data_IF_110905566952
#
_entry.id   IF_110905566952
#
_cell.length_a   1.000
_cell.length_b   1.000
_cell.length_c   1.000
_cell.angle_alpha   90.00
_cell.angle_beta   90.00
_cell.angle_gamma   90.00
#
_symmetry.space_group_name_H-M   'P 1'
#
loop_
_entity.id
_entity.type
_entity.pdbx_description
1 polymer ?
#
# COMPACT_ATOMS: atom_id res chain seq x y z
N UNK A 1 3.10 33.28 0.83
CA UNK A 1 3.12 32.96 -0.47
C UNK A 1 2.20 33.81 -1.50
N UNK A 2 1.32 34.09 -1.57
CA UNK A 2 1.14 34.80 -2.80
C UNK A 2 1.93 36.05 -2.79
N UNK A 3 2.23 36.81 -1.66
CA UNK A 3 2.50 38.62 -1.87
C UNK A 3 4.04 38.30 -2.17
N UNK A 4 4.68 36.83 -2.12
CA UNK A 4 5.87 36.34 -2.30
C UNK A 4 6.08 36.25 -4.13
N UNK A 5 5.00 35.43 -3.97
CA UNK A 5 5.09 35.13 -5.73
C UNK A 5 4.59 36.59 -6.42
N UNK A 6 4.15 37.35 -6.09
CA UNK A 6 3.83 39.01 -6.67
C UNK A 6 4.86 39.78 -6.46
N UNK A 7 5.98 39.70 -5.91
CA UNK A 7 7.18 39.76 -5.56
C UNK A 7 8.23 39.28 -6.45
N UNK A 8 7.93 38.23 -7.45
CA UNK A 8 8.58 37.67 -8.63
C UNK A 8 9.62 36.58 -7.37
N UNK A 9 9.18 35.89 -6.47
CA UNK A 9 9.79 35.02 -6.20
C UNK A 9 9.07 33.45 -6.58
N UNK A 10 9.84 32.50 -6.94
CA UNK A 10 9.55 31.45 -8.37
C UNK A 10 10.51 30.18 -7.42
N UNK A 11 9.76 28.96 -7.58
CA UNK A 11 10.82 27.75 -7.42
C UNK A 11 10.64 27.64 -5.73
N UNK A 12 12.37 27.24 -6.18
CA UNK A 12 13.19 26.89 -4.35
C UNK A 12 12.80 27.76 -3.54
N UNK A 13 12.80 28.91 -4.01
CA UNK A 13 13.03 30.48 -3.27
C UNK A 13 11.53 30.88 -2.33
N UNK A 14 10.03 30.11 -3.27
CA UNK A 14 8.89 29.44 -2.68
C UNK A 14 8.95 28.91 -1.52
N UNK A 15 9.41 27.40 -1.96
CA UNK A 15 9.97 26.46 -0.61
C UNK A 15 10.01 26.72 0.41
N UNK A 16 11.49 27.60 -0.08
CA UNK A 16 12.35 27.98 1.53
C UNK A 16 11.75 28.69 2.12
N UNK A 17 10.05 29.20 1.44
CA UNK A 17 9.92 30.32 2.49
C UNK A 17 8.69 29.73 3.32
N UNK A 18 7.76 29.03 2.30
CA UNK A 18 7.44 27.47 3.23
C UNK A 18 7.95 26.95 4.58
N UNK A 19 9.01 26.30 4.29
CA UNK A 19 9.96 25.78 4.78
C UNK A 19 10.36 26.19 6.43
N UNK A 20 10.16 27.95 6.28
CA UNK A 20 10.72 28.41 7.51
C UNK A 20 9.71 28.83 8.02
N UNK A 21 8.43 29.07 7.45
CA UNK A 21 6.99 29.23 8.08
C UNK A 21 6.56 28.15 8.80
N UNK A 22 6.42 26.75 8.14
CA UNK A 22 6.62 25.55 8.78
C UNK A 22 7.54 25.17 10.27
N UNK A 23 9.04 25.46 10.09
CA UNK A 23 9.47 25.53 11.30
C UNK A 23 8.61 26.46 12.64
N UNK A 24 8.80 27.73 11.93
CA UNK A 24 8.39 28.86 13.42
C UNK A 24 6.90 28.65 13.21
N UNK A 25 6.14 27.79 12.35
CA UNK A 25 4.24 28.26 12.53
C UNK A 25 3.92 27.27 14.46
N UNK A 26 4.53 26.20 14.66
CA UNK A 26 4.72 25.86 16.05
C UNK A 26 3.46 24.57 15.64
N UNK A 27 3.65 23.75 14.49
CA UNK A 27 2.32 23.03 14.32
C UNK A 27 1.89 22.05 15.56
N UNK A 28 1.10 21.55 15.59
CA UNK A 28 0.79 20.71 16.63
C UNK A 28 -0.64 20.14 16.00
N UNK A 29 -1.05 18.79 17.14
CA UNK A 29 -2.68 18.76 17.41
C UNK A 29 -3.31 19.90 18.07
N UNK A 30 -4.39 19.84 18.25
CA UNK A 30 -5.56 21.08 19.46
C UNK A 30 -5.05 20.34 20.76
N UNK A 31 -4.87 18.72 20.92
CA UNK A 31 -4.94 17.91 22.45
C UNK A 31 -3.56 18.49 22.94
N UNK A 32 -2.41 18.36 21.94
CA UNK A 32 -1.03 18.84 21.95
C UNK A 32 -1.07 20.34 22.78
N UNK A 33 -1.38 21.41 21.87
CA UNK A 33 -1.67 22.80 22.35
C UNK A 33 -2.11 22.75 23.84
N UNK A 34 -3.10 22.04 24.00
CA UNK A 34 -3.75 21.79 25.10
C UNK A 34 -3.04 21.45 26.30
N UNK A 35 -2.79 20.20 26.18
CA UNK A 35 -1.50 19.76 27.53
C UNK A 35 -0.38 20.40 27.33
N UNK A 36 0.24 21.39 26.00
CA UNK A 36 1.27 22.30 26.11
C UNK A 36 1.08 23.67 27.21
N UNK A 37 0.08 23.94 27.23
CA UNK A 37 -0.90 25.11 27.64
C UNK A 37 -1.14 24.87 29.36
N UNK A 38 -1.67 23.76 29.33
CA UNK A 38 -1.58 23.32 31.51
C UNK A 38 -0.52 22.48 31.78
N UNK A 39 0.38 22.72 30.67
CA UNK A 39 1.74 22.17 31.40
C UNK A 39 2.86 23.28 31.46
N UNK A 40 2.69 24.09 31.06
CA UNK A 40 3.01 25.48 31.09
C UNK A 40 2.16 26.72 32.23
N UNK A 41 1.06 26.41 32.49
CA UNK A 41 0.53 26.76 33.95
C UNK A 41 0.73 26.61 35.02
N UNK A 42 0.09 27.46 35.79
CA UNK A 42 0.45 27.18 37.65
C UNK A 42 -0.26 26.55 38.44
N UNK A 43 -1.08 25.54 37.76
CA UNK A 43 -1.87 24.48 38.37
C UNK A 43 -0.74 23.67 39.01
N UNK A 44 -1.07 22.83 40.32
CA UNK A 44 -0.74 21.99 40.85
C UNK A 44 -0.64 20.77 40.56
N UNK A 45 -2.17 20.20 40.12
CA UNK A 45 -2.87 19.20 39.66
C UNK A 45 -2.61 19.08 38.07
N UNK A 46 -1.60 19.33 36.86
CA UNK A 46 -1.36 18.84 36.10
C UNK A 46 -2.01 18.01 35.06
N UNK A 47 -1.48 16.75 35.66
CA UNK A 47 -1.30 15.59 35.07
C UNK A 47 -2.92 15.02 35.46
N UNK A 48 -3.28 15.06 36.17
CA UNK A 48 -4.82 15.25 36.72
C UNK A 48 -5.82 15.76 35.45
N UNK A 49 -5.38 17.08 35.75
CA UNK A 49 -6.45 18.07 33.96
C UNK A 49 -5.88 17.41 33.03
N UNK A 50 -4.98 16.97 32.41
CA UNK A 50 -3.89 16.11 31.25
C UNK A 50 -5.40 15.02 30.74
N UNK A 51 -5.19 14.33 31.60
CA UNK A 51 -5.85 13.27 31.86
C UNK A 51 -7.04 13.30 31.69
N UNK A 52 -8.01 14.09 31.89
CA UNK A 52 -9.51 14.49 32.43
C UNK A 52 -9.73 15.50 30.87
N UNK A 53 -8.63 15.89 30.27
CA UNK A 53 -8.69 16.17 28.94
C UNK A 53 -9.29 15.11 28.03
N UNK A 54 -8.25 14.59 28.24
CA UNK A 54 -7.88 13.82 27.08
C UNK A 54 -8.95 12.51 26.94
N UNK A 55 -9.70 12.35 28.15
CA UNK A 55 -11.04 11.44 28.10
C UNK A 55 -11.95 12.21 27.72
N UNK A 56 -12.31 13.18 28.23
CA UNK A 56 -13.31 14.26 27.81
C UNK A 56 -13.68 14.62 26.55
N UNK A 57 -12.81 14.71 26.02
CA UNK A 57 -12.52 15.43 24.63
C UNK A 57 -12.28 14.28 23.60
N UNK A 58 -12.19 12.91 23.73
CA UNK A 58 -12.03 11.82 23.26
C UNK A 58 -13.62 11.64 21.94
N UNK A 59 -13.34 11.52 20.84
CA UNK A 59 -14.17 11.33 19.56
C UNK A 59 -15.30 12.97 19.96
N UNK A 60 -14.60 14.11 20.30
CA UNK A 60 -15.02 15.33 20.02
C UNK A 60 -14.70 16.20 19.14
N UNK A 61 -15.68 16.93 19.01
CA UNK A 61 -15.27 17.84 17.69
C UNK A 61 -14.50 19.02 17.98
N UNK A 62 -13.81 19.47 17.37
CA UNK A 62 -12.76 20.67 17.77
C UNK A 62 -13.36 21.86 18.64
N UNK A 63 -14.70 22.03 17.59
CA UNK A 63 -15.37 22.91 19.12
C UNK A 63 -15.65 22.51 20.66
N UNK A 64 -16.26 20.94 20.57
CA UNK A 64 -16.63 20.65 22.13
C UNK A 64 -14.89 20.72 22.90
N UNK A 65 -13.84 20.48 22.17
CA UNK A 65 -12.66 19.79 22.90
C UNK A 65 -12.31 21.27 23.45
N UNK A 66 -12.05 22.34 22.34
CA UNK A 66 -12.08 23.82 23.01
C UNK A 66 -12.55 24.29 24.44
N UNK A 67 -14.31 24.22 24.23
CA UNK A 67 -14.75 23.89 25.22
C UNK A 67 -14.79 23.66 26.69
N UNK A 68 -14.15 22.08 26.40
CA UNK A 68 -13.93 21.18 27.36
C UNK A 68 -12.24 21.97 28.12
N UNK A 69 -11.38 22.58 26.87
CA UNK A 69 -10.28 23.00 27.39
C UNK A 69 -10.36 24.36 28.33
N UNK A 70 -11.23 25.52 27.59
CA UNK A 70 -11.77 26.58 28.50
C UNK A 70 -12.29 25.88 29.85
N UNK A 71 -12.83 25.21 30.12
CA UNK A 71 -13.19 24.72 31.39
C UNK A 71 -12.62 24.30 32.26
N UNK A 72 -11.64 23.57 32.02
CA UNK A 72 -10.28 23.05 32.27
C UNK A 72 -9.53 23.83 32.52
N UNK A 73 -9.14 24.63 32.01
CA UNK A 73 -7.73 26.15 32.07
C UNK A 73 -8.31 27.22 32.19
N UNK A 74 -9.72 27.36 32.66
CA UNK A 74 -10.04 29.04 32.14
C UNK A 74 -9.39 29.86 31.30
N UNK A 75 -9.19 29.67 29.88
CA UNK A 75 -8.22 30.61 29.00
C UNK A 75 -8.69 29.74 27.85
N UNK A 76 -8.41 30.58 27.27
CA UNK A 76 -8.67 30.36 25.41
C UNK A 76 -7.29 29.63 25.09
N UNK A 77 -7.10 28.80 24.07
CA UNK A 77 -6.36 28.22 23.84
C UNK A 77 -5.58 28.80 22.10
N UNK A 78 -5.11 29.49 22.13
CA UNK A 78 -4.89 29.48 20.28
C UNK A 78 -4.49 28.39 19.90
N UNK A 79 -5.02 28.24 18.71
CA UNK A 79 -5.22 27.11 17.60
C UNK A 79 -5.33 27.66 16.48
N UNK A 80 -4.62 27.72 15.15
CA UNK A 80 -5.55 27.69 13.94
C UNK A 80 -4.93 26.78 12.91
N UNK A 81 -5.28 26.25 12.45
CA UNK A 81 -5.35 25.11 11.40
C UNK A 81 -5.49 25.83 9.62
N UNK A 82 -6.67 26.71 10.06
CA UNK A 82 -6.39 27.61 8.29
C UNK A 82 -5.03 28.09 7.98
N UNK A 83 -4.39 28.70 8.51
CA UNK A 83 -3.29 29.29 8.65
C UNK A 83 -2.27 28.37 7.87
N UNK A 84 -2.12 27.09 8.16
CA UNK A 84 -1.02 26.39 7.88
C UNK A 84 -1.51 25.60 6.65
N UNK A 85 -3.04 26.29 6.02
CA UNK A 85 -3.01 25.29 4.05
C UNK A 85 -1.87 25.80 3.23
N UNK A 86 -2.39 24.10 2.98
CA UNK A 86 -1.71 24.46 1.48
C UNK A 86 -2.30 25.66 0.18
N UNK A 87 -1.32 26.35 -0.86
CA UNK A 87 -1.83 26.82 -1.37
C UNK A 87 -3.07 26.25 -2.45
N UNK A 88 -3.12 25.11 -2.79
CA UNK A 88 -4.68 24.72 -2.93
C UNK A 88 -5.53 24.39 -2.18
N UNK A 89 -5.21 24.52 -0.83
CA UNK A 89 -6.03 24.81 0.10
C UNK A 89 -6.64 23.26 1.61
N UNK A 90 -5.48 22.84 1.08
CA UNK A 90 -5.43 21.46 1.66
C UNK A 90 -4.96 21.90 3.75
N UNK A 91 -5.85 21.18 4.67
CA UNK A 91 -5.33 21.02 5.83
C UNK A 91 -3.99 19.93 5.91
N UNK A 92 -3.21 20.75 7.09
CA UNK A 92 -2.38 19.81 7.59
C UNK A 92 -2.49 18.65 8.30
N UNK A 93 -2.42 17.70 7.83
CA UNK A 93 -2.76 15.72 8.34
C UNK A 93 -1.31 15.39 9.25
N UNK A 94 -1.95 14.59 10.43
CA UNK A 94 -0.85 14.14 10.73
C UNK A 94 -1.30 12.55 10.62
N UNK A 95 -0.67 11.71 10.08
CA UNK A 95 -0.42 10.24 9.81
C UNK A 95 -0.27 9.20 10.87
N UNK A 96 -0.21 8.55 10.10
CA UNK A 96 -0.09 7.30 11.22
C UNK A 96 -0.46 6.06 11.26
N UNK A 97 -0.57 5.36 12.31
CA UNK A 97 -0.76 3.84 12.43
C UNK A 97 -2.51 4.35 13.29
N UNK A 98 -2.06 5.16 14.15
CA UNK A 98 -3.47 5.36 14.87
C UNK A 98 -4.39 6.55 14.36
N UNK A 99 -4.14 6.95 13.55
CA UNK A 99 -4.82 7.71 12.48
C UNK A 99 -5.67 6.33 11.45
N UNK A 100 -4.64 5.71 10.78
CA UNK A 100 -5.06 4.70 10.43
C UNK A 100 -6.39 3.61 10.56
N UNK A 101 -6.15 3.59 12.21
CA UNK A 101 -7.09 2.46 12.84
C UNK A 101 -8.22 3.54 13.01
N UNK A 102 -8.31 4.29 13.28
CA UNK A 102 -9.42 5.08 13.68
C UNK A 102 -10.34 5.63 12.20
N UNK A 103 -9.73 5.19 11.04
CA UNK A 103 -10.59 4.83 9.63
C UNK A 103 -10.94 4.09 9.34
N UNK A 104 -10.05 3.18 9.68
CA UNK A 104 -10.64 1.79 9.76
C UNK A 104 -11.60 1.09 10.80
N UNK A 105 -12.01 1.82 11.53
CA UNK A 105 -13.08 1.65 12.19
C UNK A 105 -14.37 1.85 12.38
N UNK A 106 -13.95 3.51 11.52
CA UNK A 106 -15.23 3.84 11.05
C UNK A 106 -15.81 3.18 9.47
N UNK A 107 -14.60 3.02 8.74
CA UNK A 107 -14.98 1.80 7.48
C UNK A 107 -15.76 0.30 7.29
N UNK A 108 -15.00 -0.12 8.70
CA UNK A 108 -15.62 -1.64 8.92
C UNK A 108 -16.89 -1.78 8.73
N UNK A 109 -18.12 -1.11 8.87
CA UNK A 109 -19.69 -1.53 8.78
C UNK A 109 -19.62 -1.66 7.58
N UNK A 110 -18.86 -0.91 6.48
CA UNK A 110 -19.60 -0.80 5.12
C UNK A 110 -18.15 -1.52 4.11
N UNK A 111 -17.56 -2.40 4.46
CA UNK A 111 -16.26 -2.93 3.74
C UNK A 111 -15.85 -4.46 3.99
N UNK A 112 -16.31 -5.52 3.37
CA UNK A 112 -15.67 -6.76 3.75
C UNK A 112 -14.31 -7.06 4.46
N UNK A 113 -13.76 -6.38 3.87
CA UNK A 113 -11.67 -6.54 4.10
C UNK A 113 -11.09 -4.73 4.10
N UNK A 114 -10.44 -4.97 5.32
CA UNK A 114 -9.68 -3.30 5.37
C UNK A 114 -8.25 -3.45 4.91
N UNK A 115 -7.57 -2.12 4.24
CA UNK A 115 -6.16 -2.65 3.98
C UNK A 115 -5.67 -1.00 4.66
N UNK A 116 -4.40 -1.16 4.79
CA UNK A 116 -3.64 -0.34 5.33
C UNK A 116 -2.51 -0.22 4.82
N UNK A 117 -2.18 1.32 3.80
CA UNK A 117 -0.67 1.33 3.31
C UNK A 117 0.05 1.40 3.95
N UNK A 118 1.33 0.71 4.38
CA UNK A 118 2.52 0.96 4.90
C UNK A 118 3.68 1.61 3.71
N UNK A 119 4.92 1.61 4.85
CA UNK A 119 6.15 2.59 4.19
C UNK A 119 7.22 1.47 4.21
N UNK A 120 7.02 0.24 4.83
CA UNK A 120 8.09 -0.50 5.09
C UNK A 120 7.00 -1.86 5.70
N UNK A 121 7.94 -3.72 5.01
CA UNK A 121 7.47 -4.85 5.41
C UNK A 121 7.77 -4.77 7.36
N UNK A 122 7.24 -4.06 7.96
CA UNK A 122 7.16 -3.70 9.53
C UNK A 122 6.01 -4.48 10.14
N UNK A 123 6.22 -5.94 10.88
CA UNK A 123 5.25 -6.36 10.94
C UNK A 123 4.75 -5.86 12.44
N UNK A 124 5.49 -5.04 13.29
CA UNK A 124 5.17 -4.43 15.01
C UNK A 124 3.81 -3.56 14.19
N UNK A 125 4.25 -3.01 13.08
CA UNK A 125 3.70 -2.25 12.84
C UNK A 125 1.75 -2.50 12.18
N UNK A 126 2.15 -3.55 11.44
CA UNK A 126 1.10 -4.72 11.20
C UNK A 126 0.24 -4.82 12.07
N UNK A 127 0.72 -5.36 13.39
CA UNK A 127 0.33 -6.12 14.55
C UNK A 127 -0.41 -5.16 15.28
N UNK A 128 0.43 -3.40 15.35
CA UNK A 128 -0.33 -2.49 16.05
C UNK A 128 -2.03 -2.32 15.06
N UNK A 129 -1.63 -1.38 13.53
CA UNK A 129 -3.21 -1.81 13.10
C UNK A 129 -4.07 -2.87 13.14
N UNK A 130 -3.84 -4.33 13.19
CA UNK A 130 -4.58 -5.37 13.25
C UNK A 130 -5.72 -5.53 14.56
N UNK A 131 -4.65 -5.27 15.68
CA UNK A 131 -5.07 -5.15 17.37
C UNK A 131 -5.96 -4.10 17.27
N UNK A 132 -5.78 -2.89 16.91
CA UNK A 132 -6.43 -1.67 17.09
C UNK A 132 -7.94 -1.91 15.96
N UNK A 133 -7.58 -2.23 14.86
CA UNK A 133 -9.38 -2.42 14.70
C UNK A 133 -9.97 -3.71 14.67
N UNK A 134 -9.22 -4.68 15.54
CA UNK A 134 -10.19 -5.91 15.82
C UNK A 134 -10.42 -5.48 17.29
N UNK A 135 -9.81 -4.81 17.77
CA UNK A 135 -10.52 -4.13 19.49
C UNK A 135 -12.32 -3.43 19.34
N UNK A 136 -12.32 -3.20 18.47
CA UNK A 136 -14.18 -2.72 17.82
C UNK A 136 -14.80 -3.71 17.21
N UNK A 137 -14.02 -4.13 16.14
CA UNK A 137 -14.33 -5.61 15.26
C UNK A 137 -13.58 -6.64 14.94
N UNK A 138 -13.71 -7.50 15.80
CA UNK A 138 -12.52 -8.72 16.09
C UNK A 138 -12.70 -9.46 14.67
N UNK A 139 -13.87 -9.79 14.26
CA UNK A 139 -14.10 -10.86 12.99
C UNK A 139 -13.88 -9.78 11.38
N UNK A 140 -13.40 -8.63 11.75
CA UNK A 140 -12.92 -7.48 10.58
C UNK A 140 -11.71 -8.56 9.78
N UNK A 141 -12.07 -8.98 8.43
CA UNK A 141 -10.88 -9.18 7.35
C UNK A 141 -9.88 -8.15 7.31
N UNK A 142 -8.44 -8.51 7.03
CA UNK A 142 -7.99 -7.43 6.41
C UNK A 142 -6.91 -8.13 5.55
N UNK A 143 -6.80 -7.26 4.45
CA UNK A 143 -5.61 -6.89 2.93
C UNK A 143 -4.44 -6.80 3.71
N UNK A 144 -3.20 -7.20 3.26
CA UNK A 144 -1.92 -6.80 2.97
C UNK A 144 -0.99 -6.61 1.95
N UNK A 145 -0.19 -4.99 1.45
CA UNK A 145 0.06 -5.23 0.17
C UNK A 145 1.54 -5.47 0.48
N UNK A 146 2.03 -6.73 -0.10
CA UNK A 146 3.51 -6.97 0.33
C UNK A 146 4.00 -6.18 -1.16
N UNK A 147 4.53 -5.03 -0.48
CA UNK A 147 4.58 -4.19 -1.84
C UNK A 147 5.94 -4.61 -2.24
N UNK A 148 6.40 -4.28 -3.52
CA UNK A 148 7.43 -4.38 -4.24
C UNK A 148 8.71 -3.35 -4.41
N UNK A 149 7.59 -2.00 -3.88
CA UNK A 149 8.97 -0.95 -3.32
C UNK A 149 9.64 -1.31 -2.41
N UNK A 150 9.62 -2.14 -1.63
CA UNK A 150 10.29 -2.16 -0.59
C UNK A 150 11.70 -2.91 -0.81
N UNK A 151 12.94 -2.50 -0.34
CA UNK A 151 13.74 -3.08 -0.45
C UNK A 151 13.81 -4.54 0.45
N UNK A 152 13.09 -5.64 0.12
CA UNK A 152 12.98 -7.10 0.94
C UNK A 152 14.47 -7.83 1.52
N UNK A 153 15.59 -7.67 0.64
CA UNK A 153 16.85 -8.02 0.97
C UNK A 153 17.09 -7.36 1.87
N UNK A 154 16.90 -5.28 2.13
CA UNK A 154 17.72 -5.09 3.11
C UNK A 154 16.52 -4.64 4.82
N UNK A 155 15.12 -5.35 4.26
CA UNK A 155 14.32 -5.15 5.00
C UNK A 155 14.25 -5.93 6.61
N UNK A 156 14.44 -7.33 5.50
CA UNK A 156 14.28 -8.58 6.17
C UNK A 156 14.94 -9.70 5.94
N UNK A 157 15.93 -11.02 6.79
CA UNK A 157 16.35 -12.10 6.41
C UNK A 157 15.42 -12.83 5.73
N UNK A 158 16.39 -13.55 4.93
CA UNK A 158 15.61 -14.67 4.22
C UNK A 158 14.57 -15.83 4.71
N UNK A 159 15.10 -16.13 5.83
CA UNK A 159 13.92 -16.90 7.01
C UNK A 159 12.82 -16.45 7.25
N UNK A 160 12.61 -14.72 7.47
CA UNK A 160 11.86 -13.75 8.03
C UNK A 160 10.66 -13.88 6.74
N UNK A 161 11.45 -13.34 5.51
CA UNK A 161 10.91 -13.38 4.32
C UNK A 161 9.83 -14.37 3.92
N UNK A 162 10.24 -15.90 3.77
CA UNK A 162 9.32 -16.94 3.86
C UNK A 162 8.41 -17.26 4.68
N UNK A 163 8.46 -16.71 5.74
CA UNK A 163 7.32 -16.61 7.25
C UNK A 163 6.34 -15.36 6.94
N UNK A 164 6.66 -14.55 6.18
CA UNK A 164 6.28 -13.18 6.61
C UNK A 164 4.70 -13.22 6.42
N UNK A 165 4.87 -13.96 5.53
CA UNK A 165 3.07 -13.71 4.92
C UNK A 165 2.04 -14.97 6.19
N UNK A 166 2.56 -15.80 6.64
CA UNK A 166 1.81 -16.63 7.37
C UNK A 166 1.75 -15.70 8.98
N UNK A 167 2.89 -14.86 9.25
CA UNK A 167 2.82 -14.30 10.53
C UNK A 167 1.96 -13.40 10.25
N UNK A 168 1.48 -12.49 9.27
CA UNK A 168 0.65 -11.85 8.97
C UNK A 168 -0.56 -12.21 8.46
N UNK A 169 -1.04 -13.76 8.37
CA UNK A 169 -2.45 -14.79 8.36
C UNK A 169 -2.40 -14.68 9.76
N UNK A 170 -2.38 -14.65 10.43
CA UNK A 170 -2.05 -15.02 11.72
C UNK A 170 -2.72 -13.85 12.85
N UNK A 171 -2.31 -12.17 11.94
CA UNK A 171 -2.95 -11.53 12.66
C UNK A 171 -4.46 -11.16 11.76
N UNK A 172 -5.16 -11.72 11.12
CA UNK A 172 -6.33 -11.59 10.40
C UNK A 172 -5.87 -11.22 8.80
N UNK A 173 -4.76 -11.17 8.37
CA UNK A 173 -4.56 -10.81 7.23
C UNK A 173 -4.65 -11.85 6.11
N UNK A 174 -5.98 -11.93 5.73
CA UNK A 174 -6.77 -13.56 4.97
C UNK A 174 -6.31 -13.32 3.99
N UNK A 175 -6.36 -11.77 2.87
CA UNK A 175 -5.82 -11.50 1.35
C UNK A 175 -4.46 -11.19 1.23
N UNK A 176 -3.36 -11.33 0.54
CA UNK A 176 -2.11 -10.86 0.42
C UNK A 176 -2.06 -10.64 -1.17
N UNK A 177 -1.44 -9.56 -1.38
CA UNK A 177 -0.57 -9.31 -3.26
C UNK A 177 0.62 -8.80 -2.89
N UNK A 178 1.01 -8.68 -4.36
CA UNK A 178 2.27 -8.25 -4.67
C UNK A 178 1.81 -7.76 -5.30
N UNK A 179 1.68 -6.48 -5.76
CA UNK A 179 1.11 -5.11 -6.66
C UNK A 179 1.90 -5.36 -8.03
N UNK A 180 3.10 -5.38 -8.34
CA UNK A 180 3.79 -4.82 -9.13
C UNK A 180 4.26 -6.17 -9.55
N UNK A 181 3.93 -7.39 -9.20
CA UNK A 181 4.98 -8.54 -9.61
C UNK A 181 4.68 -9.08 -11.17
N UNK A 182 3.78 -9.09 -11.62
CA UNK A 182 3.74 -8.98 -12.73
C UNK A 182 4.59 -8.36 -13.76
N UNK A 183 4.65 -6.96 -12.93
CA UNK A 183 5.65 -5.95 -14.10
C UNK A 183 6.90 -6.53 -14.05
N UNK A 184 7.43 -6.49 -12.78
CA UNK A 184 8.83 -7.19 -12.41
C UNK A 184 9.24 -8.17 -13.16
N UNK A 185 8.54 -9.45 -12.89
CA UNK A 185 8.57 -10.40 -13.59
C UNK A 185 8.77 -10.20 -15.15
N UNK A 186 8.03 -9.63 -16.01
CA UNK A 186 7.83 -9.50 -17.49
C UNK A 186 9.14 -8.86 -17.77
N UNK A 187 9.07 -7.52 -17.17
CA UNK A 187 10.66 -6.70 -17.29
C UNK A 187 12.16 -7.63 -17.04
N UNK A 188 12.10 -8.17 -16.00
CA UNK A 188 13.44 -8.32 -16.08
C UNK A 188 13.43 -9.70 -16.95
N UNK A 189 12.42 -11.04 -17.36
CA UNK A 189 13.09 -11.85 -18.31
C UNK A 189 12.78 -11.35 -20.05
N UNK A 190 12.05 -10.25 -19.86
CA UNK A 190 12.71 -9.39 -21.17
C UNK A 190 13.75 -8.88 -21.45
N UNK A 191 14.10 -8.01 -20.15
CA UNK A 191 15.56 -7.75 -20.60
C UNK A 191 16.85 -8.26 -20.56
N UNK A 192 16.48 -9.92 -19.92
CA UNK A 192 17.26 -10.74 -19.94
C UNK A 192 17.78 -11.46 -21.14
N UNK A 193 16.33 -11.90 -21.50
CA UNK A 193 16.13 -12.62 -22.50
C UNK A 193 16.42 -11.77 -24.10
N UNK A 194 16.46 -10.38 -24.17
CA UNK A 194 16.45 -10.00 -25.39
C UNK A 194 17.86 -9.32 -25.29
N UNK A 195 18.82 -8.94 -24.09
CA UNK A 195 20.24 -8.49 -24.09
C UNK A 195 21.09 -10.31 -24.42
N UNK A 196 20.84 -11.58 -24.02
CA UNK A 196 21.54 -12.69 -24.63
C UNK A 196 21.28 -12.86 -26.29
N UNK A 197 19.87 -13.09 -26.29
CA UNK A 197 19.33 -12.98 -27.92
C UNK A 197 19.75 -11.99 -28.71
N UNK A 198 20.19 -11.26 -28.69
CA UNK A 198 21.42 -10.55 -29.54
C UNK A 198 22.51 -10.33 -29.74
N UNK A 199 23.28 -10.53 -28.40
CA UNK A 199 24.53 -11.66 -28.84
C UNK A 199 24.55 -13.42 -29.00
N UNK A 200 23.94 -13.91 -28.93
CA UNK A 200 23.75 -14.95 -29.33
C UNK A 200 22.95 -15.54 -30.28
N UNK A 201 21.86 -15.27 -30.71
CA UNK A 201 20.76 -15.69 -31.23
C UNK A 201 20.10 -16.96 -30.58
N UNK A 202 18.95 -17.80 -31.28
CA UNK A 202 18.86 -18.42 -31.08
C UNK A 202 19.34 -19.87 -30.02
N UNK A 203 20.79 -19.87 -29.84
CA UNK A 203 21.13 -20.14 -28.53
C UNK A 203 20.64 -19.52 -26.95
N UNK A 204 20.36 -18.57 -27.43
CA UNK A 204 19.53 -17.86 -25.83
C UNK A 204 17.90 -18.47 -26.16
N UNK A 205 17.49 -18.63 -27.26
CA UNK A 205 16.00 -18.93 -26.73
C UNK A 205 15.81 -20.51 -26.51
N UNK A 206 17.01 -21.15 -27.17
CA UNK A 206 17.20 -22.55 -26.63
C UNK A 206 17.62 -22.56 -24.52
N UNK A 207 18.71 -21.77 -24.31
CA UNK A 207 19.16 -21.97 -23.15
C UNK A 207 18.55 -21.56 -22.01
N UNK A 208 17.75 -20.16 -22.21
CA UNK A 208 17.03 -19.30 -21.32
C UNK A 208 15.55 -19.54 -21.03
N UNK A 209 15.22 -20.02 -22.58
CA UNK A 209 13.28 -20.13 -22.54
C UNK A 209 13.04 -21.52 -22.95
N UNK A 210 13.16 -22.26 -23.96
CA UNK A 210 13.06 -23.64 -24.63
C UNK A 210 13.22 -24.80 -23.43
N UNK A 211 14.34 -24.70 -23.34
CA UNK A 211 15.10 -25.99 -22.64
C UNK A 211 14.20 -25.61 -20.96
N UNK A 212 14.59 -24.98 -20.15
CA UNK A 212 13.62 -24.06 -18.74
C UNK A 212 12.35 -24.48 -19.23
N UNK A 213 11.41 -24.49 -20.10
CA UNK A 213 9.95 -24.37 -20.09
C UNK A 213 9.69 -26.27 -20.39
N UNK A 214 10.65 -27.06 -20.97
CA UNK A 214 10.59 -28.46 -21.17
C UNK A 214 11.02 -29.05 -19.69
N UNK A 215 12.08 -28.65 -19.08
CA UNK A 215 12.41 -29.41 -17.95
C UNK A 215 11.46 -28.76 -16.67
N UNK A 216 10.64 -28.02 -16.62
CA UNK A 216 9.66 -27.35 -15.61
C UNK A 216 7.94 -27.72 -15.96
N UNK A 217 8.32 -28.15 -17.10
CA UNK A 217 6.98 -28.70 -17.77
C UNK A 217 6.16 -27.58 -17.91
N UNK A 218 6.48 -26.59 -18.53
CA UNK A 218 5.30 -25.62 -18.82
C UNK A 218 4.33 -25.51 -20.14
N UNK A 219 3.25 -25.50 -19.46
CA UNK A 219 2.01 -26.05 -20.36
C UNK A 219 1.85 -25.55 -21.90
N UNK A 220 2.51 -24.12 -22.16
CA UNK A 220 2.70 -23.21 -23.01
C UNK A 220 4.10 -23.74 -24.18
N UNK A 221 4.44 -24.63 -24.01
CA UNK A 221 5.75 -24.94 -24.50
C UNK A 221 4.97 -25.93 -25.72
N UNK A 222 3.72 -26.61 -25.53
CA UNK A 222 3.06 -26.97 -26.38
C UNK A 222 2.09 -26.14 -26.96
N UNK A 223 1.90 -25.18 -27.35
CA UNK A 223 1.64 -23.41 -27.64
C UNK A 223 0.45 -23.56 -28.55
N UNK A 224 -0.25 -24.60 -29.05
CA UNK A 224 -1.23 -25.29 -30.25
C UNK A 224 -2.17 -25.73 -29.61
N UNK A 225 -1.68 -26.89 -28.51
CA UNK A 225 -2.20 -27.37 -27.71
C UNK A 225 -3.08 -26.55 -25.80
N UNK A 226 -2.12 -26.02 -25.77
CA UNK A 226 -2.76 -24.46 -25.03
C UNK A 226 -3.53 -23.60 -25.05
N UNK A 227 -3.39 -23.21 -26.56
CA UNK A 227 -3.94 -22.21 -27.06
C UNK A 227 -5.59 -22.80 -27.46
N UNK A 228 -6.01 -24.06 -27.28
CA UNK A 228 -7.07 -24.64 -27.42
C UNK A 228 -7.25 -25.34 -29.35
N UNK A 229 -6.41 -25.44 -30.22
CA UNK A 229 -6.33 -26.16 -31.13
C UNK A 229 -6.73 -27.09 -31.39
N UNK A 230 -7.01 -28.25 -30.15
CA UNK A 230 -7.76 -29.71 -30.25
C UNK A 230 -9.06 -28.94 -29.68
N UNK A 231 -9.51 -28.51 -28.88
CA UNK A 231 -10.93 -27.94 -28.72
C UNK A 231 -11.97 -27.00 -29.65
N UNK A 232 -10.94 -27.11 -30.22
CA UNK A 232 -11.83 -25.84 -31.54
C UNK A 232 -11.75 -26.80 -32.84
N UNK A 233 -10.80 -27.85 -32.96
CA UNK A 233 -10.43 -28.55 -34.14
C UNK A 233 -11.93 -30.06 -33.73
N UNK A 234 -12.27 -30.19 -32.41
CA UNK A 234 -13.32 -30.81 -32.08
C UNK A 234 -14.72 -30.29 -32.32
N UNK A 235 -15.10 -28.64 -32.19
CA UNK A 235 -16.16 -27.92 -32.30
C UNK A 235 -16.30 -28.16 -33.84
N UNK A 236 -14.92 -28.55 -34.77
CA UNK A 236 -15.05 -28.34 -36.20
C UNK A 236 -15.56 -29.54 -36.72
N UNK A 237 -14.92 -30.62 -35.99
CA UNK A 237 -15.42 -32.31 -36.25
C UNK A 237 -16.38 -32.13 -36.10
N UNK A 238 -17.46 -31.68 -35.22
CA UNK A 238 -18.99 -32.17 -34.76
C UNK A 238 -19.89 -31.08 -35.46
N UNK A 239 -19.32 -29.91 -36.18
CA UNK A 239 -20.12 -28.90 -37.15
C UNK A 239 -20.56 -29.95 -38.63
N UNK A 240 -19.00 -30.19 -39.09
CA UNK A 240 -18.60 -31.10 -40.05
C UNK A 240 -18.76 -32.12 -40.67
N UNK A 241 -19.16 -32.84 -39.32
CA UNK A 241 -19.71 -34.39 -40.18
C UNK A 241 -18.38 -35.10 -39.71
N UNK A 242 -17.88 -34.76 -38.78
CA UNK A 242 -16.66 -36.12 -38.62
C UNK A 242 -15.12 -35.08 -39.49
N UNK A 243 -15.17 -35.10 -40.30
CA UNK A 243 -13.93 -34.83 -41.13
C UNK A 243 -14.02 -33.26 -41.40
N UNK A 244 -12.44 -33.00 -41.00
CA UNK A 244 -12.19 -31.63 -41.64
C UNK A 244 -11.11 -31.08 -42.34
N UNK A 245 -10.58 -31.26 -43.31
CA UNK A 245 -9.53 -30.37 -44.29
C UNK A 245 -8.87 -29.29 -43.93
N UNK A 246 -9.15 -28.76 -42.87
CA UNK A 246 -8.32 -27.46 -42.03
C UNK A 246 -8.47 -27.88 -40.58
N UNK A 247 -8.32 -29.16 -39.66
CA UNK A 247 -7.52 -29.31 -38.72
C UNK A 247 -6.62 -29.08 -38.50
N UNK A 248 -5.87 -27.91 -37.19
CA UNK A 248 -4.99 -28.18 -36.85
C UNK A 248 -4.20 -28.86 -36.56
N UNK A 249 -4.47 -30.02 -35.69
CA UNK A 249 -3.81 -30.99 -35.06
C UNK A 249 -4.27 -32.51 -36.00
N UNK A 250 -3.10 -32.27 -37.22
CA UNK A 250 -2.87 -33.66 -37.45
C UNK A 250 -1.80 -34.31 -37.59
N UNK A 251 -1.49 -35.49 -38.77
CA UNK A 251 0.08 -35.76 -38.89
C UNK A 251 0.67 -34.77 -39.08
N UNK A 252 2.22 -35.31 -38.42
CA UNK A 252 2.84 -34.17 -38.35
C UNK A 252 3.36 -33.04 -37.86
N UNK A 253 2.44 -32.73 -36.60
CA UNK A 253 2.32 -31.41 -36.27
C UNK A 253 3.64 -30.90 -35.30
N UNK A 254 3.72 -29.42 -35.44
CA UNK A 254 5.16 -28.93 -34.78
C UNK A 254 5.89 -29.63 -33.33
N UNK A 255 4.53 -30.05 -32.68
CA UNK A 255 5.02 -30.14 -31.22
C UNK A 255 5.24 -31.66 -30.96
N UNK A 256 5.08 -32.65 -31.58
CA UNK A 256 5.63 -33.48 -31.85
C UNK A 256 7.20 -33.80 -31.69
N UNK A 257 8.24 -32.59 -31.73
CA UNK A 257 9.24 -32.35 -31.35
C UNK A 257 9.96 -32.30 -29.91
N UNK A 258 8.22 -31.70 -29.35
CA UNK A 258 8.60 -31.64 -27.78
C UNK A 258 8.61 -32.57 -26.87
N UNK A 259 8.56 -34.01 -26.94
CA UNK A 259 8.25 -35.19 -26.30
C UNK A 259 9.69 -35.80 -26.03
#
# INVERSE_FOLDING_TARGET
MIAAEQAGKSGAQLQEIEDKWNAEAGLKLFSEAVIDHIKAGSASNKQALIDKFLRDARGKSNAEARAIAKALTGSEIYFNWDSARTREGYYRYRGGTQCAVNRAVAFAPFADLIWMESKLPDYAQAKEFADGVHAVWPEQKLAYNLSPSFNWKAAMPRDEQETYIHRLGQLGYCWQFITLAGLHTTALISDQFARAYAQNGMRAYGELVQEPEMELGVDVVTHQKWSGANYVDELLKMVTGGISSTSAMGKGVTEDQFK
#
